data_IF_334379441568
#
_entry.id   IF_334379441568
#
_cell.length_a   1.000
_cell.length_b   1.000
_cell.length_c   1.000
_cell.angle_alpha   90.00
_cell.angle_beta   90.00
_cell.angle_gamma   90.00
#
_symmetry.space_group_name_H-M   'P 1'
#
loop_
_entity.id
_entity.type
_entity.pdbx_description
1 polymer ?
#
# COMPACT_ATOMS: atom_id res chain seq x y z
N UNK A 1 50.61 -3.89 14.26
CA UNK A 1 50.43 -2.61 14.54
C UNK A 1 49.04 -2.16 13.81
N UNK A 2 47.81 -3.02 14.62
CA UNK A 2 46.28 -2.92 14.06
C UNK A 2 45.87 -1.14 13.97
N UNK A 3 45.60 -1.28 12.52
CA UNK A 3 44.91 0.42 12.89
C UNK A 3 43.37 0.06 13.20
N UNK A 4 43.29 0.84 14.46
CA UNK A 4 42.47 1.71 15.01
C UNK A 4 41.21 2.32 13.55
N UNK A 5 40.32 1.55 12.93
CA UNK A 5 39.60 1.78 11.96
C UNK A 5 38.59 2.60 12.89
N UNK A 6 38.76 4.21 13.16
CA UNK A 6 37.57 4.29 13.80
C UNK A 6 36.45 4.62 12.58
N UNK A 7 35.38 3.53 13.41
CA UNK A 7 33.98 3.57 12.29
C UNK A 7 33.43 4.72 12.85
N UNK A 8 33.06 5.89 12.57
CA UNK A 8 32.23 6.98 12.90
C UNK A 8 30.94 6.40 12.84
N UNK A 9 30.22 5.73 13.69
CA UNK A 9 28.86 5.43 13.78
C UNK A 9 27.64 6.34 13.31
N UNK A 10 28.34 7.02 12.40
CA UNK A 10 27.39 8.34 11.07
C UNK A 10 27.49 8.01 10.01
N UNK A 11 28.77 7.12 10.17
CA UNK A 11 28.78 6.51 8.47
C UNK A 11 27.77 5.96 7.64
N UNK A 12 27.38 4.59 9.03
CA UNK A 12 26.65 3.73 8.44
C UNK A 12 24.80 4.44 8.33
N UNK A 13 25.15 5.59 9.52
CA UNK A 13 23.62 6.27 9.15
C UNK A 13 23.52 6.95 7.62
N UNK A 14 24.64 7.62 6.88
CA UNK A 14 24.72 8.53 5.93
C UNK A 14 24.26 7.65 4.62
N UNK A 15 24.98 6.55 4.93
CA UNK A 15 25.05 5.45 3.62
C UNK A 15 23.42 5.24 3.37
N UNK A 16 22.19 4.51 4.91
CA UNK A 16 20.98 4.42 4.91
C UNK A 16 20.13 5.43 4.02
N UNK A 17 20.50 6.58 4.95
CA UNK A 17 19.36 7.92 4.38
C UNK A 17 20.23 8.34 2.96
N UNK A 18 21.05 8.20 2.18
CA UNK A 18 21.17 7.91 0.52
C UNK A 18 20.69 7.24 0.03
N UNK A 19 20.30 5.75 0.47
CA UNK A 19 19.55 4.60 -0.35
C UNK A 19 17.90 4.99 -0.84
N UNK A 20 17.25 6.23 -0.01
CA UNK A 20 16.12 7.17 -0.56
C UNK A 20 16.29 8.33 -0.99
N UNK A 21 16.52 9.04 -1.72
CA UNK A 21 16.53 10.40 -2.24
C UNK A 21 15.20 10.92 -1.82
N UNK A 22 14.74 11.50 -1.06
CA UNK A 22 13.87 12.64 -1.24
C UNK A 22 12.79 12.95 -2.24
N UNK A 23 11.63 12.56 -2.71
CA UNK A 23 11.38 13.49 -3.89
C UNK A 23 10.82 14.82 -3.83
N UNK A 24 11.51 15.28 -5.19
CA UNK A 24 10.93 16.83 -5.18
C UNK A 24 9.57 17.19 -5.38
N UNK A 25 8.84 16.38 -5.85
CA UNK A 25 7.08 16.37 -6.01
C UNK A 25 6.38 15.54 -5.54
N UNK A 26 5.36 15.90 -5.23
CA UNK A 26 4.54 15.51 -4.31
C UNK A 26 3.16 15.55 -5.15
N UNK A 27 2.37 14.39 -5.85
CA UNK A 27 1.10 14.84 -7.07
C UNK A 27 -0.33 14.26 -5.40
N UNK A 28 -1.17 15.06 -6.13
CA UNK A 28 -2.09 14.83 -5.74
C UNK A 28 -2.85 13.70 -5.71
N UNK A 29 -2.65 12.43 -4.25
CA UNK A 29 -3.82 11.45 -4.62
C UNK A 29 -5.15 11.17 -3.91
N UNK A 30 -5.89 12.21 -4.41
CA UNK A 30 -7.17 12.91 -3.78
C UNK A 30 -8.16 12.87 -5.51
N UNK A 31 -7.79 12.41 -6.25
CA UNK A 31 -8.24 12.30 -7.79
C UNK A 31 -10.12 11.36 -7.79
N UNK A 32 -10.61 12.29 -8.73
CA UNK A 32 -12.08 11.54 -9.04
C UNK A 32 -12.11 9.96 -9.31
N UNK A 33 -11.03 9.90 -9.56
CA UNK A 33 -10.91 8.13 -9.96
C UNK A 33 -10.48 7.99 -8.83
N UNK A 34 -9.96 8.29 -7.56
CA UNK A 34 -10.38 7.53 -6.08
C UNK A 34 -11.48 7.56 -5.27
N UNK A 35 -11.95 8.62 -5.61
CA UNK A 35 -13.77 9.23 -5.31
C UNK A 35 -14.26 7.77 -5.86
N UNK A 36 -14.15 7.49 -7.36
CA UNK A 36 -15.08 6.71 -7.81
C UNK A 36 -14.47 5.06 -7.49
N UNK A 37 -13.46 5.09 -7.15
CA UNK A 37 -13.35 3.56 -6.58
C UNK A 37 -13.76 3.43 -5.16
N UNK A 38 -13.74 4.60 -4.27
CA UNK A 38 -14.31 4.34 -2.93
C UNK A 38 -15.73 4.30 -3.15
N UNK A 39 -16.71 4.48 -3.86
CA UNK A 39 -18.10 4.64 -4.28
C UNK A 39 -18.26 3.02 -4.61
N UNK A 40 -17.61 2.61 -5.66
CA UNK A 40 -17.52 1.06 -5.84
C UNK A 40 -17.45 0.31 -4.97
N UNK A 41 -16.73 0.82 -4.03
CA UNK A 41 -16.30 -0.64 -3.06
C UNK A 41 -17.71 -0.09 -1.96
N UNK A 42 -17.82 1.06 -1.78
CA UNK A 42 -19.27 1.10 -0.29
C UNK A 42 -20.47 -0.30 -0.82
N UNK A 43 -20.31 0.33 -2.58
CA UNK A 43 -21.96 0.30 -3.04
C UNK A 43 -22.17 -1.16 -3.91
N UNK A 44 -20.87 -2.04 -3.32
CA UNK A 44 -20.87 -3.19 -4.90
C UNK A 44 -20.03 -3.78 -3.74
N UNK A 45 -18.74 -3.91 -3.30
CA UNK A 45 -18.30 -4.77 -2.84
C UNK A 45 -18.32 -5.48 -1.49
N UNK A 46 -18.88 -4.43 -0.34
CA UNK A 46 -19.43 -4.05 0.67
C UNK A 46 -20.40 -5.60 0.67
N UNK A 47 -21.39 -4.93 -0.20
CA UNK A 47 -23.13 -5.62 -0.06
C UNK A 47 -22.35 -6.79 -0.64
N UNK A 48 -21.81 -7.23 -1.74
CA UNK A 48 -21.83 -8.31 -2.41
C UNK A 48 -21.15 -9.35 -1.35
N UNK A 49 -20.23 -8.59 -0.72
CA UNK A 49 -19.31 -9.57 0.35
C UNK A 49 -19.99 -10.25 1.12
N UNK A 50 -21.60 -9.03 1.91
CA UNK A 50 -22.51 -9.09 3.20
C UNK A 50 -23.06 -10.58 2.38
N UNK A 51 -23.84 -10.44 1.25
CA UNK A 51 -24.79 -11.24 0.66
C UNK A 51 -24.05 -12.56 0.61
N UNK A 52 -23.01 -12.47 -0.23
CA UNK A 52 -22.18 -13.93 -0.57
C UNK A 52 -22.20 -14.28 0.43
N UNK A 53 -21.73 -13.97 1.70
CA UNK A 53 -21.62 -14.30 3.10
C UNK A 53 -22.30 -15.24 4.02
N UNK A 54 -23.55 -14.24 3.68
CA UNK A 54 -24.87 -15.29 4.31
C UNK A 54 -25.77 -16.45 3.29
N UNK A 55 -25.41 -16.22 1.96
CA UNK A 55 -25.87 -16.93 1.40
C UNK A 55 -25.22 -18.28 1.22
N UNK A 56 -24.01 -18.74 0.98
CA UNK A 56 -23.28 -19.65 0.92
C UNK A 56 -22.50 -20.05 2.42
N UNK A 57 -22.66 -19.62 3.29
CA UNK A 57 -22.29 -20.27 4.90
C UNK A 57 -20.89 -20.12 4.82
N UNK A 58 -20.40 -18.64 5.16
CA UNK A 58 -18.73 -18.37 5.78
C UNK A 58 -17.96 -19.35 5.12
N UNK A 59 -17.49 -18.59 4.04
CA UNK A 59 -16.21 -18.69 3.67
C UNK A 59 -15.92 -17.45 3.27
N UNK A 60 -14.49 -17.24 4.33
CA UNK A 60 -13.74 -15.73 4.14
C UNK A 60 -12.83 -15.42 2.61
N UNK A 61 -13.26 -16.35 1.85
CA UNK A 61 -11.67 -16.53 0.64
C UNK A 61 -12.19 -15.07 -0.03
N UNK A 62 -13.59 -15.51 -0.93
CA UNK A 62 -13.99 -14.06 -2.16
C UNK A 62 -13.81 -12.64 -1.66
N UNK A 63 -13.55 -12.04 -0.25
CA UNK A 63 -13.55 -10.36 -0.18
C UNK A 63 -12.32 -10.31 0.02
N UNK A 64 -11.22 -10.82 0.52
CA UNK A 64 -9.68 -11.16 0.56
C UNK A 64 -9.31 -10.79 -0.72
N UNK A 65 -9.75 -11.61 -1.56
CA UNK A 65 -9.17 -11.07 -3.30
C UNK A 65 -9.24 -9.84 -4.24
N UNK A 66 -10.51 -9.70 -3.78
CA UNK A 66 -10.81 -7.91 -4.09
C UNK A 66 -10.10 -6.45 -3.92
N UNK A 67 -10.19 -6.80 -2.13
CA UNK A 67 -9.45 -5.97 -1.49
C UNK A 67 -7.89 -6.24 -2.17
N UNK A 68 -7.29 -7.47 -2.43
CA UNK A 68 -5.71 -7.75 -2.60
C UNK A 68 -5.39 -6.90 -4.03
N UNK A 69 -6.35 -7.14 -4.99
CA UNK A 69 -6.61 -6.66 -6.10
C UNK A 69 -6.61 -5.05 -6.04
N UNK A 70 -7.42 -4.31 -5.18
CA UNK A 70 -7.95 -2.99 -5.56
C UNK A 70 -6.40 -2.01 -4.97
N UNK A 71 -5.54 -2.67 -3.73
CA UNK A 71 -4.63 -2.61 -3.24
C UNK A 71 -3.01 -2.30 -4.00
N UNK A 72 -2.81 -3.34 -5.15
CA UNK A 72 -2.01 -3.63 -6.11
C UNK A 72 -2.47 -2.77 -6.86
N UNK A 73 -3.37 -2.55 -7.82
CA UNK A 73 -4.26 -1.06 -8.68
C UNK A 73 -3.88 -0.19 -8.38
N UNK A 74 -4.14 0.16 -7.14
CA UNK A 74 -3.66 1.87 -6.29
C UNK A 74 -2.25 1.94 -6.39
N UNK A 75 -1.45 0.96 -5.90
CA UNK A 75 0.22 1.09 -5.59
C UNK A 75 0.77 0.91 -6.50
N UNK A 76 0.26 0.44 -8.09
CA UNK A 76 0.75 0.57 -9.43
C UNK A 76 0.81 1.77 -9.94
N UNK A 77 -0.30 2.78 -9.64
CA UNK A 77 -0.63 4.20 -10.28
C UNK A 77 0.17 5.55 -9.66
N UNK A 78 1.12 5.02 -8.95
CA UNK A 78 2.12 5.92 -8.60
C UNK A 78 3.13 5.49 -9.90
#
# INVERSE_FOLDING_TARGET
>A
MLGSKNRNPNQEIEEYRDLMQVPDRFENGFTIKAILGVLFVAFIMVPGNMYLSLMIGGSLGAAAEWVTIILFAEITKR
#
